data_IF_986968218978
#
_entry.id   IF_986968218978
#
_cell.length_a   1.000
_cell.length_b   1.000
_cell.length_c   1.000
_cell.angle_alpha   90.00
_cell.angle_beta   90.00
_cell.angle_gamma   90.00
#
_symmetry.space_group_name_H-M   'P 1'
#
loop_
_entity.id
_entity.type
_entity.pdbx_description
1 polymer ?
#
# COMPACT_ATOMS: atom_id res chain seq x y z
N UNK A 1 -5.02 -14.42 -15.51
CA UNK A 1 -5.95 -14.26 -14.94
C UNK A 1 -6.19 -12.62 -14.28
N UNK A 2 -6.91 -12.21 -14.99
CA UNK A 2 -7.12 -10.97 -14.58
C UNK A 2 -7.68 -10.66 -13.82
N UNK A 3 -8.70 -10.85 -12.86
CA UNK A 3 -9.59 -10.77 -12.06
C UNK A 3 -9.42 -10.79 -10.93
N UNK A 4 -8.51 -11.98 -10.40
CA UNK A 4 -7.76 -11.74 -9.07
C UNK A 4 -6.93 -10.94 -9.13
N UNK A 5 -5.80 -10.49 -9.87
CA UNK A 5 -5.06 -9.47 -10.14
C UNK A 5 -5.82 -7.69 -9.44
N UNK A 6 -7.08 -7.90 -10.03
CA UNK A 6 -7.65 -6.22 -10.21
C UNK A 6 -8.04 -6.79 -8.88
N UNK A 7 -8.76 -7.38 -8.28
CA UNK A 7 -9.08 -7.26 -6.56
C UNK A 7 -8.38 -7.12 -5.92
N UNK A 8 -6.97 -7.76 -6.31
CA UNK A 8 -5.75 -7.06 -5.24
C UNK A 8 -5.21 -5.75 -5.12
N UNK A 9 -5.24 -5.04 -6.71
CA UNK A 9 -4.93 -3.70 -7.05
C UNK A 9 -6.01 -3.37 -6.05
N UNK A 10 -7.67 -3.24 -6.16
CA UNK A 10 -8.05 -2.67 -5.59
C UNK A 10 -8.19 -2.71 -4.07
N UNK A 11 -7.68 -3.48 -3.43
CA UNK A 11 -7.21 -3.52 -1.97
C UNK A 11 -6.30 -2.68 -1.78
N UNK A 12 -4.92 -2.78 -2.68
CA UNK A 12 -3.98 -1.88 -2.68
C UNK A 12 -4.23 -0.43 -2.33
N UNK A 13 -5.63 -0.05 -3.33
CA UNK A 13 -5.62 1.36 -3.76
C UNK A 13 -6.44 1.55 -2.23
N UNK A 14 -7.17 0.76 -1.79
CA UNK A 14 -8.08 1.60 -0.43
C UNK A 14 -6.62 1.36 0.62
N UNK A 15 -6.18 0.42 0.77
CA UNK A 15 -4.51 0.91 1.75
C UNK A 15 -3.92 1.87 1.77
N UNK A 16 -3.52 1.81 0.56
CA UNK A 16 -3.17 3.40 0.03
C UNK A 16 -3.48 4.81 0.16
N UNK A 17 -4.89 4.63 0.19
CA UNK A 17 -6.10 5.74 1.14
C UNK A 17 -5.78 6.12 2.44
N UNK A 18 -5.71 4.66 3.26
CA UNK A 18 -5.68 4.80 4.67
C UNK A 18 -4.42 4.59 5.58
N UNK A 19 -3.34 4.64 4.34
CA UNK A 19 -1.75 5.33 4.79
C UNK A 19 -1.96 6.30 4.59
N UNK A 20 -2.25 7.03 3.73
CA UNK A 20 -2.05 9.04 4.10
C UNK A 20 -2.73 9.36 4.57
N UNK A 21 -3.96 8.65 5.35
CA UNK A 21 -4.32 9.35 6.56
C UNK A 21 -4.07 9.04 8.00
N UNK A 22 -3.70 8.06 8.01
CA UNK A 22 -2.38 7.91 9.23
C UNK A 22 -1.25 8.29 8.85
N UNK A 23 -0.40 8.51 7.72
CA UNK A 23 0.76 9.78 8.07
C UNK A 23 0.07 10.45 8.46
N UNK A 24 -0.61 11.49 8.05
CA UNK A 24 -1.10 12.77 7.86
C UNK A 24 -1.38 12.98 10.00
N UNK A 25 -2.37 11.66 10.32
CA UNK A 25 -3.00 11.76 11.76
C UNK A 25 -1.22 11.65 12.81
N UNK A 26 -0.62 11.16 12.38
CA UNK A 26 0.96 10.32 12.84
C UNK A 26 1.48 10.90 12.77
N UNK A 27 1.82 12.53 11.50
CA UNK A 27 2.82 13.19 11.35
C UNK A 27 3.67 13.77 12.50
N UNK A 28 3.53 13.99 13.85
CA UNK A 28 4.28 14.36 14.65
C UNK A 28 5.32 13.46 15.50
N UNK A 29 4.45 11.90 15.40
CA UNK A 29 5.17 10.68 15.93
C UNK A 29 6.07 9.93 15.06
N UNK A 30 7.74 10.04 14.81
CA UNK A 30 8.35 10.28 14.03
C UNK A 30 8.52 9.25 14.02
N UNK A 31 8.63 7.72 15.23
CA UNK A 31 8.99 6.70 15.10
C UNK A 31 7.72 6.23 14.49
N UNK A 32 6.31 6.03 14.49
CA UNK A 32 5.56 5.76 13.93
C UNK A 32 5.52 5.81 12.48
N UNK A 33 5.43 7.03 12.12
CA UNK A 33 5.16 7.89 11.05
C UNK A 33 6.63 6.77 9.80
N UNK A 34 7.96 6.54 10.65
CA UNK A 34 8.93 5.39 10.00
C UNK A 34 8.33 3.95 9.69
N UNK A 35 7.65 3.71 10.49
CA UNK A 35 7.03 2.23 10.43
C UNK A 35 6.21 2.19 9.57
N UNK A 36 5.25 3.37 9.48
CA UNK A 36 3.94 3.50 8.18
C UNK A 36 4.30 3.72 6.61
N UNK A 37 6.00 4.35 6.83
CA UNK A 37 6.52 4.16 5.30
C UNK A 37 7.03 3.29 5.32
N UNK A 38 7.77 2.33 6.52
CA UNK A 38 8.04 0.90 5.65
C UNK A 38 7.21 0.10 5.09
N UNK A 39 5.86 -0.16 5.98
CA UNK A 39 4.77 -0.27 5.78
C UNK A 39 4.15 -0.57 4.05
N UNK A 40 4.08 1.16 3.41
CA UNK A 40 3.75 1.82 2.58
C UNK A 40 4.78 1.03 1.68
N UNK A 41 6.18 1.09 1.73
CA UNK A 41 7.20 0.46 0.71
C UNK A 41 6.48 -1.13 0.70
N UNK A 42 6.61 -1.86 1.69
CA UNK A 42 5.94 -3.27 1.14
C UNK A 42 4.25 -3.37 0.57
N UNK A 43 3.83 -2.74 0.59
CA UNK A 43 2.71 -2.51 0.06
C UNK A 43 3.23 -2.16 -1.73
N UNK A 44 3.98 -1.50 -1.59
CA UNK A 44 4.15 -0.84 -3.25
C UNK A 44 4.87 -2.31 -3.57
N UNK A 45 5.78 -3.01 -3.78
CA UNK A 45 6.33 -3.92 -4.02
C UNK A 45 5.36 -5.13 -4.18
N UNK A 46 4.51 -5.45 -3.22
CA UNK A 46 3.38 -5.97 -3.76
C UNK A 46 2.48 -6.15 -5.01
N UNK A 47 2.56 -4.23 -4.79
CA UNK A 47 1.56 -3.79 -6.19
C UNK A 47 2.16 -4.01 -7.68
N UNK A 48 3.74 -3.85 -7.50
CA UNK A 48 4.59 -4.26 -8.72
C UNK A 48 4.52 -5.66 -8.84
N UNK A 49 4.95 -6.56 -7.71
CA UNK A 49 4.71 -8.07 -8.26
C UNK A 49 3.39 -8.46 -9.38
N UNK A 50 2.48 -7.81 -8.34
CA UNK A 50 1.07 -8.22 -9.27
C UNK A 50 0.88 -7.68 -10.41
N UNK A 51 1.08 -6.23 -10.62
CA UNK A 51 1.18 -5.79 -12.11
C UNK A 51 2.25 -6.83 -13.23
N UNK A 52 3.14 -7.25 -12.58
CA UNK A 52 4.40 -8.01 -13.58
C UNK A 52 3.72 -9.32 -13.57
N UNK A 53 2.56 -10.14 -12.99
CA UNK A 53 2.00 -10.76 -13.06
C UNK A 53 0.65 -11.47 -13.48
N UNK A 54 0.31 -10.34 -14.09
CA UNK A 54 -0.89 -9.91 -14.52
C UNK A 54 -0.67 -10.30 -16.03
N UNK A 55 -1.79 -11.28 -16.76
CA UNK A 55 -1.43 -11.41 -18.57
C UNK A 55 -2.55 -10.87 -18.68
#
# INVERSE_FOLDING_TARGET
>A
MTNLARQIQLKIKKFDELMIELKIKYLKDSVFYSELHKLDEKIQEISKLVDNNKD
#
